data_IF_148260329744
#
_entry.id   IF_148260329744
#
_cell.length_a   1.000
_cell.length_b   1.000
_cell.length_c   1.000
_cell.angle_alpha   90.00
_cell.angle_beta   90.00
_cell.angle_gamma   90.00
#
_symmetry.space_group_name_H-M   'P 1'
#
loop_
_entity.id
_entity.type
_entity.pdbx_description
1 polymer ?
#
# COMPACT_ATOMS: atom_id res chain seq x y z
N UNK A 1 20.18 24.79 -15.80
CA UNK A 1 20.47 24.12 -15.18
C UNK A 1 19.91 24.19 -13.72
N UNK A 2 19.94 24.98 -13.04
CA UNK A 2 18.77 25.55 -12.06
C UNK A 2 17.67 24.56 -11.65
N UNK A 3 16.87 25.12 -12.54
CA UNK A 3 15.61 24.01 -12.46
C UNK A 3 15.97 22.32 -12.34
N UNK A 4 17.05 22.17 -13.22
CA UNK A 4 17.35 20.27 -12.89
C UNK A 4 17.71 20.18 -11.64
N UNK A 5 17.73 20.81 -10.75
CA UNK A 5 18.06 20.30 -9.37
C UNK A 5 17.24 20.96 -8.63
N UNK A 6 16.42 22.05 -8.67
CA UNK A 6 15.02 21.85 -7.79
C UNK A 6 14.24 20.79 -8.00
N UNK A 7 14.12 20.17 -9.44
CA UNK A 7 13.10 18.78 -9.56
C UNK A 7 13.89 17.47 -8.71
N UNK A 8 15.39 17.68 -8.54
CA UNK A 8 16.14 16.72 -7.32
C UNK A 8 16.05 16.54 -6.63
N UNK A 9 15.91 18.16 -5.61
CA UNK A 9 15.48 18.08 -4.33
C UNK A 9 14.19 17.94 -3.65
N UNK A 10 12.94 18.39 -4.51
CA UNK A 10 12.13 17.68 -4.43
C UNK A 10 11.38 16.55 -4.78
N UNK A 11 12.10 15.63 -5.76
CA UNK A 11 11.95 14.50 -5.46
C UNK A 11 13.12 13.95 -4.45
N UNK A 12 13.70 14.15 -3.91
CA UNK A 12 14.53 13.67 -2.82
C UNK A 12 13.72 13.75 -1.42
N UNK A 13 12.95 14.96 -0.95
CA UNK A 13 11.77 15.31 0.17
C UNK A 13 10.81 13.99 0.18
N UNK A 14 10.20 14.14 -1.11
CA UNK A 14 9.53 13.34 -2.15
C UNK A 14 9.29 11.87 -1.12
N UNK A 15 10.24 11.52 -1.42
CA UNK A 15 10.89 10.47 -0.85
C UNK A 15 11.13 10.24 1.00
N UNK A 16 11.60 11.38 1.18
CA UNK A 16 12.19 10.57 2.55
C UNK A 16 10.73 10.68 3.79
N UNK A 17 9.85 11.64 3.05
CA UNK A 17 8.30 11.34 4.12
C UNK A 17 7.78 9.99 3.89
N UNK A 18 8.06 9.50 2.91
CA UNK A 18 6.80 8.29 2.89
C UNK A 18 7.21 7.51 4.01
N UNK A 19 5.83 7.48 5.14
CA UNK A 19 6.17 6.41 6.12
C UNK A 19 6.31 5.10 5.34
N UNK A 20 7.22 4.39 5.78
CA UNK A 20 7.51 3.17 6.24
C UNK A 20 6.01 2.07 6.49
N UNK A 21 5.52 1.46 5.49
CA UNK A 21 4.49 0.24 5.62
C UNK A 21 5.45 -0.72 6.36
N UNK A 22 5.48 -0.43 7.67
CA UNK A 22 5.54 -1.95 8.85
C UNK A 22 4.54 -2.44 9.28
N UNK A 23 4.29 -3.39 9.30
CA UNK A 23 3.38 -4.72 10.01
C UNK A 23 2.24 -4.36 11.01
N UNK A 24 3.14 -3.37 12.19
CA UNK A 24 2.61 -2.85 13.00
C UNK A 24 1.65 -1.55 12.89
N UNK A 25 2.16 -1.04 11.51
CA UNK A 25 1.23 0.20 11.31
C UNK A 25 -0.66 -0.38 10.94
N UNK A 26 -0.40 -1.73 10.03
CA UNK A 26 -1.78 -2.16 10.20
C UNK A 26 -3.15 -2.27 11.13
N UNK A 27 -2.72 -2.44 12.15
CA UNK A 27 -3.81 -2.04 13.39
C UNK A 27 -3.90 -0.88 14.11
N UNK A 28 -5.31 -0.76 14.26
CA UNK A 28 -5.78 0.73 14.79
C UNK A 28 -6.98 0.12 15.87
N UNK A 29 -6.38 1.07 16.43
CA UNK A 29 -7.47 0.39 18.23
C UNK A 29 -8.19 1.64 17.91
N UNK A 30 -9.62 1.19 18.08
CA UNK A 30 -10.75 1.77 18.15
C UNK A 30 -11.98 1.45 18.64
N UNK A 31 -11.48 2.26 20.14
CA UNK A 31 -12.47 2.19 21.73
C UNK A 31 -11.72 0.86 21.95
N UNK A 32 -12.75 -0.22 22.47
CA UNK A 32 -11.98 -1.63 23.08
C UNK A 32 -11.84 -2.97 21.53
N UNK A 33 -11.30 -2.02 20.43
CA UNK A 33 -11.60 -3.00 19.41
C UNK A 33 -10.15 -2.90 18.40
N UNK A 34 -9.66 -3.62 18.11
CA UNK A 34 -8.28 -3.75 17.44
C UNK A 34 -8.98 -3.54 15.98
N UNK A 35 -8.80 -3.47 14.94
CA UNK A 35 -9.50 -3.59 13.63
C UNK A 35 -8.04 -3.26 12.38
N UNK A 36 -8.19 -4.55 11.39
CA UNK A 36 -7.14 -4.35 10.35
C UNK A 36 -7.34 -3.31 9.54
N UNK A 37 -6.76 -2.77 9.08
CA UNK A 37 -6.66 -1.47 7.70
C UNK A 37 -6.57 -2.78 6.76
N UNK A 38 -5.54 -3.51 6.47
CA UNK A 38 -5.01 -3.93 5.76
C UNK A 38 -6.60 -5.39 5.22
N UNK A 39 -6.74 -6.15 4.21
CA UNK A 39 -7.35 -7.06 3.59
C UNK A 39 -6.48 -8.31 3.90
N UNK A 40 -7.16 -9.18 4.21
CA UNK A 40 -6.53 -10.82 4.79
C UNK A 40 -6.71 -11.65 3.61
N UNK A 41 -5.10 -12.37 2.96
CA UNK A 41 -5.66 -13.17 2.01
C UNK A 41 -6.41 -14.04 1.77
N UNK A 42 -7.40 -14.63 1.02
CA UNK A 42 -8.44 -15.71 1.35
C UNK A 42 -7.63 -16.95 1.19
N UNK A 43 -6.36 -16.67 0.52
CA UNK A 43 -5.44 -18.63 0.29
C UNK A 43 -4.75 -18.74 1.70
N UNK A 44 -4.35 -18.01 2.23
CA UNK A 44 -3.46 -18.23 3.66
C UNK A 44 -3.32 -17.65 4.50
N UNK A 45 -4.68 -16.70 4.49
CA UNK A 45 -4.77 -15.51 6.11
C UNK A 45 -4.10 -14.75 6.06
N UNK A 46 -2.68 -14.93 5.40
CA UNK A 46 -1.50 -13.44 5.39
C UNK A 46 -2.45 -11.82 5.62
N UNK A 47 -1.34 -11.66 5.81
CA UNK A 47 -2.16 -9.80 5.57
C UNK A 47 -1.40 -9.35 4.23
N UNK A 48 -2.62 -8.98 3.20
CA UNK A 48 -2.28 -8.35 1.32
C UNK A 48 -1.56 -6.52 1.81
N UNK A 49 -0.54 -6.32 1.20
CA UNK A 49 0.04 -5.63 0.62
C UNK A 49 -0.84 -4.34 -0.35
N UNK A 50 -1.39 -3.38 0.28
CA UNK A 50 -2.18 -2.35 -0.94
C UNK A 50 -0.89 -1.29 -1.46
N UNK A 51 -1.07 -1.73 -3.25
CA UNK A 51 -0.13 -1.24 -4.09
C UNK A 51 -1.04 -0.49 -5.22
N UNK A 52 -1.26 1.06 -4.95
CA UNK A 52 -1.77 1.77 -5.52
C UNK A 52 -1.58 2.27 -6.93
N UNK A 53 0.18 2.07 -7.23
CA UNK A 53 0.75 2.01 -8.47
C UNK A 53 1.10 1.15 -8.94
N UNK A 54 1.43 0.85 -10.43
CA UNK A 54 0.74 1.90 -11.64
C UNK A 54 -0.58 1.62 -11.21
N UNK A 55 -1.02 0.16 -11.16
CA UNK A 55 -2.47 -0.49 -11.16
C UNK A 55 -2.56 -0.39 -9.74
N UNK A 56 -4.11 -0.19 -9.01
CA UNK A 56 -4.06 -1.03 -7.32
C UNK A 56 -4.87 -2.33 -7.90
N UNK A 57 -4.02 -2.95 -6.31
CA UNK A 57 -4.14 -4.02 -6.18
C UNK A 57 -3.78 -4.46 -5.03
N UNK A 58 -4.48 -5.81 -4.30
CA UNK A 58 -3.70 -6.36 -3.14
C UNK A 58 -2.93 -7.47 -3.64
N UNK A 59 -1.66 -7.54 -3.30
CA UNK A 59 -0.96 -8.27 -3.10
C UNK A 59 -0.21 -8.79 -2.10
N UNK A 60 -0.56 -10.34 -2.18
CA UNK A 60 -0.26 -11.20 -0.57
C UNK A 60 1.50 -11.28 -0.73
N UNK A 61 2.29 -11.15 0.16
CA UNK A 61 3.78 -11.45 -0.02
C UNK A 61 3.98 -12.92 0.77
N UNK A 62 3.22 -13.90 0.97
CA UNK A 62 3.13 -15.24 1.43
C UNK A 62 3.34 -15.62 0.23
N UNK A 63 2.05 -16.24 -0.54
CA UNK A 63 1.34 -16.75 -1.66
C UNK A 63 1.54 -16.29 -2.81
N UNK A 64 1.66 -15.28 -3.44
CA UNK A 64 1.73 -14.38 -4.40
C UNK A 64 0.18 -14.12 -5.15
N UNK A 65 -0.70 -14.64 -3.99
CA UNK A 65 -1.59 -14.51 -4.94
C UNK A 65 -2.44 -12.39 -4.70
N UNK A 66 -2.69 -12.27 -5.80
CA UNK A 66 -2.86 -10.97 -6.14
C UNK A 66 -4.52 -10.47 -6.49
N UNK A 67 -4.81 -9.62 -6.09
CA UNK A 67 -6.54 -9.20 -6.54
C UNK A 67 -6.39 -7.83 -7.33
N UNK A 68 -6.56 -7.46 -8.01
CA UNK A 68 -6.90 -6.38 -8.96
C UNK A 68 -7.76 -5.73 -8.54
N UNK A 69 -7.59 -4.19 -8.19
CA UNK A 69 -8.94 -3.58 -8.06
C UNK A 69 -9.08 -2.25 -9.38
N UNK A 70 -9.43 -3.27 -10.03
CA UNK A 70 -10.42 -2.54 -11.51
C UNK A 70 -11.41 -2.74 -11.29
N UNK A 71 -12.12 -0.92 -11.23
CA UNK A 71 -13.65 -1.66 -11.90
C UNK A 71 -14.28 -1.80 -12.63
N UNK A 72 -14.84 -3.58 -11.87
CA UNK A 72 -15.48 -4.27 -12.91
C UNK A 72 -16.22 -3.72 -13.96
N UNK A 73 -16.00 -3.82 -15.03
CA UNK A 73 -16.56 -2.62 -16.15
C UNK A 73 -17.52 -3.85 -16.26
N UNK A 74 -18.69 -2.78 -16.14
CA UNK A 74 -20.08 -3.71 -16.51
C UNK A 74 -19.65 -3.85 -18.00
N UNK A 75 -19.35 -4.98 -18.64
CA UNK A 75 -19.90 -5.56 -20.34
C UNK A 75 -20.76 -6.89 -20.23
#
# INVERSE_FOLDING_TARGET
MLELNKRKEEAKVAKEQKVKAIVRTYYVIEGNKVKLKNKKCPRCGSIMAHHLKPNERWSCGKCGYTEFIGASKKR
#
